data_IF_334190802654
#
_entry.id   IF_334190802654
#
_cell.length_a   1.000
_cell.length_b   1.000
_cell.length_c   1.000
_cell.angle_alpha   90.00
_cell.angle_beta   90.00
_cell.angle_gamma   90.00
#
_symmetry.space_group_name_H-M   'P 1'
#
loop_
_entity.id
_entity.type
_entity.pdbx_description
1 polymer ?
#
# COMPACT_ATOMS: atom_id res chain seq x y z
N UNK A 1 -18.91 21.24 28.43
CA UNK A 1 -18.69 20.29 27.02
C UNK A 1 -17.33 20.02 26.35
N UNK A 2 -16.07 20.45 26.71
CA UNK A 2 -14.96 20.33 26.40
C UNK A 2 -14.28 18.77 27.40
N UNK A 3 -15.30 18.73 28.39
CA UNK A 3 -14.76 17.55 28.92
C UNK A 3 -15.97 15.89 28.05
N UNK A 4 -16.55 16.44 27.78
CA UNK A 4 -17.60 15.38 27.05
C UNK A 4 -16.61 14.91 25.34
N UNK A 5 -16.25 16.10 24.82
CA UNK A 5 -15.68 15.91 23.76
C UNK A 5 -14.32 15.30 23.77
N UNK A 6 -13.88 14.91 24.68
CA UNK A 6 -12.46 14.28 25.09
C UNK A 6 -12.49 13.27 25.38
N UNK A 7 -13.87 12.40 25.91
CA UNK A 7 -14.27 11.52 26.08
C UNK A 7 -14.44 10.56 25.34
N UNK A 8 -15.42 11.62 24.20
CA UNK A 8 -15.57 10.74 22.90
C UNK A 8 -14.71 10.81 21.77
N UNK A 9 -13.71 11.36 22.13
CA UNK A 9 -12.35 11.37 21.34
C UNK A 9 -11.69 10.17 21.49
N UNK A 10 -11.08 9.88 23.01
CA UNK A 10 -10.90 8.62 23.37
C UNK A 10 -10.91 7.64 23.06
N UNK A 11 -12.85 7.70 23.00
CA UNK A 11 -13.60 6.30 22.69
C UNK A 11 -13.38 5.99 21.21
N UNK A 12 -13.31 6.72 20.09
CA UNK A 12 -13.82 6.66 18.94
C UNK A 12 -11.79 6.39 18.62
N UNK A 13 -11.20 7.15 19.36
CA UNK A 13 -9.92 6.64 18.82
C UNK A 13 -9.05 5.01 19.33
N UNK A 14 -8.89 4.80 20.28
CA UNK A 14 -8.82 3.42 20.80
C UNK A 14 -9.13 2.30 19.68
N UNK A 15 -10.45 1.69 19.27
CA UNK A 15 -10.99 0.94 18.45
C UNK A 15 -9.92 0.64 17.27
N UNK A 16 -9.12 2.12 16.82
CA UNK A 16 -8.61 2.68 15.45
C UNK A 16 -7.29 1.97 15.18
N UNK A 17 -6.55 1.94 16.81
CA UNK A 17 -5.40 1.93 16.72
C UNK A 17 -5.37 -0.04 17.28
N UNK A 18 -6.58 -0.72 18.00
CA UNK A 18 -6.19 -1.59 17.69
C UNK A 18 -6.52 -2.56 16.43
N UNK A 19 -7.37 -1.81 15.39
CA UNK A 19 -7.21 -2.95 14.22
C UNK A 19 -6.14 -2.86 13.75
N UNK A 20 -5.14 -2.32 13.64
CA UNK A 20 -3.95 -2.23 12.86
C UNK A 20 -2.83 -3.24 13.77
N UNK A 21 -3.18 -3.55 14.84
CA UNK A 21 -2.28 -5.05 15.37
C UNK A 21 -2.71 -6.62 14.77
N UNK A 22 -3.60 -6.77 13.89
CA UNK A 22 -4.15 -7.74 13.77
C UNK A 22 -3.33 -8.50 12.19
N UNK A 23 -3.05 -7.83 11.74
CA UNK A 23 -2.48 -8.03 10.26
C UNK A 23 -1.72 -8.84 10.26
N UNK A 24 -0.59 -9.18 11.48
CA UNK A 24 0.48 -9.61 11.31
C UNK A 24 0.96 -11.09 11.72
N UNK A 25 -0.24 -11.69 11.83
CA UNK A 25 -0.72 -13.54 12.43
C UNK A 25 -1.19 -14.53 11.04
N UNK A 26 -1.14 -14.54 9.88
CA UNK A 26 -1.77 -15.68 9.12
C UNK A 26 -0.70 -16.66 8.48
N UNK A 27 -0.54 -18.03 8.76
CA UNK A 27 0.37 -18.70 8.87
C UNK A 27 1.60 -19.18 7.29
N UNK A 28 2.42 -19.88 7.98
CA UNK A 28 3.29 -20.20 6.91
C UNK A 28 2.48 -21.63 6.91
N UNK A 29 2.09 -22.39 5.58
CA UNK A 29 1.46 -23.00 4.87
C UNK A 29 1.40 -23.28 3.55
N UNK A 30 2.04 -24.07 2.41
CA UNK A 30 2.71 -25.40 2.67
C UNK A 30 3.68 -25.69 0.92
N UNK A 31 4.87 -26.06 0.84
CA UNK A 31 5.43 -26.30 -0.10
C UNK A 31 4.46 -28.13 -0.53
N UNK A 32 4.04 -27.41 -2.22
CA UNK A 32 3.63 -28.35 -2.73
C UNK A 32 4.82 -28.56 -4.14
N UNK A 33 5.43 -29.79 -4.10
CA UNK A 33 6.17 -29.76 -5.20
C UNK A 33 5.50 -30.65 -6.36
N UNK A 34 6.32 -30.40 -7.42
CA UNK A 34 5.86 -30.11 -8.96
C UNK A 34 5.30 -31.01 -9.43
N UNK A 35 4.52 -30.40 -10.80
CA UNK A 35 4.34 -31.46 -11.64
C UNK A 35 4.66 -31.08 -13.18
N UNK A 36 4.62 -32.21 -14.07
CA UNK A 36 5.53 -31.92 -15.32
C UNK A 36 4.11 -31.56 -16.40
N UNK A 37 4.98 -30.90 -17.13
CA UNK A 37 4.78 -30.75 -18.69
C UNK A 37 3.59 -29.97 -19.57
N UNK A 38 4.01 -28.72 -20.00
CA UNK A 38 3.06 -27.89 -20.96
C UNK A 38 4.02 -27.32 -21.87
N UNK A 39 3.50 -27.65 -23.31
CA UNK A 39 4.59 -27.37 -24.03
C UNK A 39 4.84 -25.74 -24.47
N UNK A 40 6.08 -25.77 -24.87
CA UNK A 40 6.70 -24.35 -24.71
C UNK A 40 5.96 -23.21 -25.78
N UNK A 41 5.58 -22.10 -25.25
CA UNK A 41 5.48 -21.10 -26.18
C UNK A 41 7.13 -20.09 -25.75
N UNK A 42 7.12 -19.39 -26.94
CA UNK A 42 8.13 -18.95 -27.56
C UNK A 42 8.80 -17.95 -26.03
N UNK A 43 9.82 -18.78 -25.35
CA UNK A 43 10.53 -17.82 -24.24
C UNK A 43 10.73 -15.96 -24.45
N UNK A 44 9.81 -15.36 -24.29
CA UNK A 44 10.29 -13.97 -24.40
C UNK A 44 11.33 -13.92 -22.93
N UNK A 45 12.64 -13.79 -23.16
CA UNK A 45 13.76 -13.53 -22.74
C UNK A 45 13.25 -12.30 -21.60
N UNK A 46 12.66 -12.29 -20.05
CA UNK A 46 12.24 -11.60 -19.86
C UNK A 46 13.50 -11.03 -18.92
N UNK A 47 14.45 -9.86 -19.59
CA UNK A 47 15.62 -9.55 -18.82
C UNK A 47 15.26 -8.95 -18.05
N UNK A 48 15.59 -9.88 -16.81
CA UNK A 48 15.56 -9.05 -15.04
C UNK A 48 16.19 -7.56 -15.00
N UNK A 49 15.66 -7.10 -15.68
CA UNK A 49 16.10 -5.73 -14.92
C UNK A 49 15.42 -5.40 -13.97
N UNK A 50 16.34 -5.20 -12.76
CA UNK A 50 16.44 -4.55 -11.56
C UNK A 50 15.12 -3.94 -11.89
N UNK A 51 13.91 -3.94 -11.11
CA UNK A 51 13.11 -2.56 -11.05
C UNK A 51 13.35 -1.32 -10.54
N UNK A 52 13.71 -0.03 -11.27
CA UNK A 52 13.71 0.90 -10.95
C UNK A 52 13.10 1.31 -9.64
N UNK A 53 14.35 2.03 -8.68
CA UNK A 53 13.24 2.26 -7.29
C UNK A 53 12.38 3.18 -7.49
N UNK A 54 11.91 4.17 -6.25
CA UNK A 54 11.47 5.45 -6.48
C UNK A 54 12.16 6.42 -7.04
N UNK A 55 13.66 6.43 -7.46
CA UNK A 55 13.96 7.50 -7.54
C UNK A 55 13.11 7.77 -9.54
N UNK A 56 13.13 6.79 -10.14
CA UNK A 56 12.25 6.48 -11.45
C UNK A 56 11.24 7.50 -11.43
N UNK A 57 11.22 8.89 -12.34
CA UNK A 57 10.13 9.82 -12.05
C UNK A 57 8.98 9.32 -12.34
N UNK A 58 8.77 7.97 -13.40
CA UNK A 58 7.59 7.79 -13.54
C UNK A 58 7.06 7.14 -12.06
N UNK A 59 7.79 6.06 -11.54
CA UNK A 59 7.19 5.58 -10.59
C UNK A 59 7.24 7.00 -8.81
N UNK A 60 8.03 7.59 -9.15
CA UNK A 60 7.72 8.44 -8.30
C UNK A 60 6.49 9.61 -8.60
N UNK A 61 6.00 9.65 -9.63
CA UNK A 61 4.72 10.39 -9.68
C UNK A 61 3.87 9.45 -9.27
N UNK A 62 3.45 7.99 -9.69
CA UNK A 62 2.49 7.38 -9.26
C UNK A 62 2.40 7.37 -7.55
N UNK A 63 4.30 7.27 -7.15
CA UNK A 63 3.98 7.05 -5.73
C UNK A 63 3.27 8.15 -5.32
N UNK A 64 4.07 9.75 -5.25
CA UNK A 64 3.26 10.53 -5.40
C UNK A 64 1.22 10.73 -5.53
N UNK A 65 1.05 10.28 -6.18
CA UNK A 65 -0.22 10.49 -6.68
C UNK A 65 -1.03 9.07 -5.31
N UNK A 66 -0.30 7.82 -5.37
CA UNK A 66 -0.80 6.98 -3.93
C UNK A 66 -0.95 7.67 -2.82
N UNK A 67 -0.27 8.48 -2.34
CA UNK A 67 -0.34 9.62 -1.44
C UNK A 67 -1.28 10.39 -1.35
N UNK A 68 -1.66 11.03 -2.34
CA UNK A 68 -2.31 12.15 -2.30
C UNK A 68 -3.95 11.30 -2.23
N UNK A 69 -4.10 10.34 -3.19
CA UNK A 69 -5.33 9.14 -3.09
C UNK A 69 -5.73 8.58 -1.52
N UNK A 70 -5.05 8.18 -0.62
CA UNK A 70 -5.03 8.47 0.66
C UNK A 70 -5.07 9.25 1.62
N UNK A 71 -4.58 10.34 0.96
CA UNK A 71 -4.84 11.78 2.17
C UNK A 71 -5.94 12.35 1.85
N UNK A 72 -6.05 12.63 0.24
CA UNK A 72 -7.12 13.29 -0.21
C UNK A 72 -8.12 13.06 -1.26
N UNK A 73 -8.11 11.55 -1.25
CA UNK A 73 -8.92 11.47 -2.03
C UNK A 73 -9.07 11.76 -3.49
N UNK A 74 -7.69 12.21 -3.84
CA UNK A 74 -7.63 12.73 -5.48
C UNK A 74 -6.05 12.22 -5.90
N UNK A 75 -6.44 12.16 -7.21
CA UNK A 75 -5.10 11.59 -7.54
C UNK A 75 -3.80 13.00 -8.21
N UNK A 76 -4.14 14.07 -7.88
CA UNK A 76 -3.86 15.63 -8.36
C UNK A 76 -3.18 15.79 -6.91
N UNK A 77 -2.07 15.50 -6.94
CA UNK A 77 -0.99 15.67 -5.33
C UNK A 77 -0.61 16.84 -5.29
N UNK A 78 -0.44 18.01 -6.70
CA UNK A 78 0.56 18.85 -7.12
C UNK A 78 -1.01 20.34 -6.74
N UNK A 79 -1.80 19.97 -6.18
CA UNK A 79 -2.92 20.69 -5.88
C UNK A 79 -2.47 20.87 -4.47
N UNK A 80 -1.96 20.06 -3.86
CA UNK A 80 -1.60 20.71 -2.05
C UNK A 80 -0.30 21.27 -2.07
N UNK A 81 0.28 21.91 -3.32
CA UNK A 81 1.35 23.30 -2.51
C UNK A 81 0.54 23.91 -2.22
N UNK A 82 -0.43 24.70 -2.51
CA UNK A 82 -1.11 25.60 -2.44
C UNK A 82 -2.02 25.34 -1.01
N UNK A 83 -2.19 24.19 -0.34
CA UNK A 83 -2.95 24.27 0.91
C UNK A 83 -1.61 24.91 2.12
N UNK A 84 -2.96 25.66 2.99
CA UNK A 84 -2.02 26.79 4.34
C UNK A 84 -2.79 25.96 5.58
#
# INVERSE_FOLDING_TARGET
MLHALRRLLLVLLAPLLALCAACTSGPAASAVPGGPGGPGGPGGTISSATPAGLDDPAKKEIAMRLVSSAENSSLDWKAQYGYI
#
